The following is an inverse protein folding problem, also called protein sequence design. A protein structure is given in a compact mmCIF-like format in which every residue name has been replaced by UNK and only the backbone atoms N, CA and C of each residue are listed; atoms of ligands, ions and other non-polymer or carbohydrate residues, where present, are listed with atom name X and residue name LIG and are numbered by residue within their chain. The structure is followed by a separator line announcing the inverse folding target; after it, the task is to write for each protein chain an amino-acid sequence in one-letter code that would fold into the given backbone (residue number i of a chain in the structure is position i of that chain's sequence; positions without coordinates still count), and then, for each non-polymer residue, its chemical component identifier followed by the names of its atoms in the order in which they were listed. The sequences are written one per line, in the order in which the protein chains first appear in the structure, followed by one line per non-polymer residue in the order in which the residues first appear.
data_IF_029413500750
#
_entry.id   IF_029413500750
#
_cell.length_a   1.000
_cell.length_b   1.000
_cell.length_c   1.000
_cell.angle_alpha   90.00
_cell.angle_beta   90.00
_cell.angle_gamma   90.00
#
_symmetry.space_group_name_H-M   'P 1'
#
loop_
_entity.id
_entity.type
_entity.pdbx_description
1 polymer ?
#
# COMPACT_ATOMS: atom_id res chain seq x y z
N UNK A 1 17.41 45.46 48.76
CA UNK A 1 17.08 45.72 50.30
C UNK A 1 15.21 44.99 49.71
N UNK A 2 15.34 43.90 49.87
CA UNK A 2 13.81 43.83 50.97
C UNK A 2 12.89 44.43 51.10
N UNK A 3 11.74 43.83 51.03
CA UNK A 3 10.41 43.22 50.97
C UNK A 3 9.08 43.84 50.29
N UNK A 4 7.91 43.01 50.15
CA UNK A 4 7.07 42.06 50.73
C UNK A 4 5.17 42.13 50.55
N UNK A 5 4.97 41.11 49.70
CA UNK A 5 3.75 41.26 49.81
C UNK A 5 2.70 42.30 49.99
N UNK A 6 1.21 41.49 49.74
CA UNK A 6 -0.11 41.75 49.81
C UNK A 6 -1.24 43.07 48.80
N UNK A 7 -1.46 41.97 48.03
CA UNK A 7 -3.22 41.84 47.93
C UNK A 7 -3.74 42.17 48.66
N UNK A 8 -5.46 42.38 47.79
CA UNK A 8 -6.57 42.19 48.01
C UNK A 8 -7.74 42.77 47.16
N UNK A 9 -8.80 41.76 46.90
CA UNK A 9 -9.53 42.08 45.91
C UNK A 9 -10.66 42.80 45.06
N UNK A 10 -11.10 42.66 44.10
CA UNK A 10 -11.91 43.47 43.28
C UNK A 10 -13.54 43.58 43.55
N UNK A 11 -14.21 44.54 43.59
CA UNK A 11 -15.28 44.06 42.40
C UNK A 11 -15.84 45.31 41.63
N UNK A 12 -15.90 45.22 40.06
CA UNK A 12 -17.10 45.21 39.85
C UNK A 12 -18.02 46.62 39.66
N UNK A 13 -18.44 46.85 38.37
CA UNK A 13 -19.98 46.97 38.03
C UNK A 13 -20.37 48.60 36.91
N UNK A 14 -20.44 48.97 36.48
CA UNK A 14 -21.81 49.26 35.45
C UNK A 14 -22.12 50.70 35.52
N UNK A 15 -22.16 51.67 34.65
CA UNK A 15 -23.56 52.50 34.28
C UNK A 15 -23.02 53.24 33.03
N UNK A 16 -24.35 53.51 31.82
CA UNK A 16 -24.24 54.25 30.55
C UNK A 16 -24.41 55.28 30.28
N UNK A 17 -24.61 55.60 28.89
CA UNK A 17 -25.13 56.30 28.41
C UNK A 17 -25.00 57.68 27.42
N UNK A 18 -24.33 57.90 26.65
CA UNK A 18 -24.76 58.97 25.55
C UNK A 18 -25.25 60.24 25.76
N UNK A 19 -24.93 61.05 24.85
CA UNK A 19 -25.10 62.52 24.19
C UNK A 19 -25.19 63.19 22.83
N UNK A 20 -26.56 63.59 22.46
CA UNK A 20 -26.67 64.09 21.21
C UNK A 20 -26.24 65.75 20.93
N UNK A 21 -26.56 65.89 19.89
CA UNK A 21 -26.71 67.54 19.07
C UNK A 21 -26.17 67.50 17.95
N UNK A 22 -26.60 68.53 17.06
CA UNK A 22 -27.75 68.54 15.69
C UNK A 22 -27.86 69.54 15.01
N UNK A 23 -28.45 69.68 13.97
CA UNK A 23 -28.71 70.35 13.07
C UNK A 23 -27.94 71.31 12.41
N UNK A 24 -28.45 71.51 10.92
CA UNK A 24 -28.72 72.68 10.29
C UNK A 24 -28.69 72.38 8.23
N UNK A 25 -29.51 72.00 7.61
CA UNK A 25 -30.94 72.81 6.85
C UNK A 25 -30.63 73.32 5.99
N UNK A 26 -31.67 73.35 5.13
CA UNK A 26 -32.52 72.55 4.30
C UNK A 26 -32.25 72.12 2.65
N UNK A 27 -32.99 71.96 1.61
CA UNK A 27 -33.39 71.04 0.87
C UNK A 27 -33.26 71.15 -1.09
N UNK A 28 -33.39 70.35 -1.87
CA UNK A 28 -34.54 70.34 -2.91
C UNK A 28 -34.28 69.41 -3.94
N UNK A 29 -35.72 68.44 -4.06
CA UNK A 29 -35.66 68.19 -5.58
C UNK A 29 -35.18 67.26 -6.39
N UNK A 30 -35.12 65.69 -6.43
CA UNK A 30 -35.72 65.47 -7.94
C UNK A 30 -36.06 63.81 -7.48
N UNK A 31 -36.80 63.22 -7.82
CA UNK A 31 -37.39 62.01 -8.29
C UNK A 31 -38.59 61.93 -9.43
N UNK A 32 -38.77 60.89 -9.72
CA UNK A 32 -38.29 59.36 -9.89
C UNK A 32 -37.98 59.21 -11.63
N UNK A 33 -37.58 57.84 -11.92
CA UNK A 33 -38.21 56.93 -13.20
C UNK A 33 -38.42 55.47 -12.65
N UNK A 34 -39.72 55.48 -12.28
CA UNK A 34 -39.82 54.00 -12.21
C UNK A 34 -40.51 53.67 -13.50
N UNK A 35 -40.55 52.33 -14.17
CA UNK A 35 -41.59 52.00 -15.09
C UNK A 35 -41.76 50.41 -14.84
N UNK A 36 -42.28 50.25 -14.14
CA UNK A 36 -42.90 48.81 -14.56
C UNK A 36 -44.42 49.16 -15.31
N UNK A 37 -43.97 47.75 -16.77
CA UNK A 37 -45.50 47.43 -16.92
C UNK A 37 -44.94 45.67 -16.97
N UNK A 38 -46.06 44.67 -16.39
CA UNK A 38 -46.61 43.59 -17.13
C UNK A 38 -45.94 42.74 -17.96
N UNK A 39 -45.89 41.13 -18.24
CA UNK A 39 -46.91 40.18 -17.71
C UNK A 39 -46.71 39.03 -18.22
N UNK A 40 -46.51 37.71 -17.88
CA UNK A 40 -47.01 36.63 -17.92
C UNK A 40 -47.22 35.85 -17.11
N UNK A 41 -47.94 34.80 -16.67
CA UNK A 41 -47.93 33.94 -15.80
C UNK A 41 -48.59 32.60 -16.49
N UNK A 42 -47.99 31.44 -16.17
CA UNK A 42 -48.33 30.47 -16.18
C UNK A 42 -47.32 29.03 -15.47
N UNK A 43 -47.45 28.68 -14.05
CA UNK A 43 -48.13 27.82 -13.20
C UNK A 43 -47.22 26.35 -13.81
N UNK A 44 -46.58 26.25 -12.67
CA UNK A 44 -46.26 24.44 -12.96
C UNK A 44 -47.59 23.21 -13.27
N UNK A 45 -46.31 22.36 -13.97
CA UNK A 45 -46.84 20.99 -12.86
C UNK A 45 -45.00 20.29 -12.50
N UNK A 46 -44.95 19.61 -11.37
CA UNK A 46 -44.05 18.71 -11.13
C UNK A 46 -44.53 17.51 -12.15
N UNK A 47 -43.19 16.81 -12.41
CA UNK A 47 -42.98 15.01 -13.06
C UNK A 47 -41.84 15.62 -13.11
N UNK A 48 -41.00 14.30 -12.69
CA UNK A 48 -39.84 14.14 -13.03
C UNK A 48 -39.15 12.74 -13.82
N UNK A 49 -38.09 13.36 -14.94
CA UNK A 49 -37.57 12.54 -15.89
C UNK A 49 -36.36 11.94 -15.86
N UNK A 50 -35.45 11.27 -15.81
CA UNK A 50 -34.39 11.51 -15.24
C UNK A 50 -33.33 11.95 -16.79
N UNK A 51 -32.48 12.61 -16.47
CA UNK A 51 -31.34 13.38 -17.21
C UNK A 51 -30.20 12.39 -16.54
N UNK A 52 -29.90 11.42 -17.16
CA UNK A 52 -28.95 10.80 -16.94
C UNK A 52 -27.57 10.99 -17.50
N UNK A 53 -27.34 12.59 -16.69
CA UNK A 53 -26.00 13.17 -16.98
C UNK A 53 -24.92 12.69 -16.63
N UNK A 54 -24.09 12.76 -18.19
CA UNK A 54 -22.45 12.04 -18.55
C UNK A 54 -21.37 12.54 -17.21
N UNK A 55 -20.72 11.32 -17.07
CA UNK A 55 -19.61 12.00 -15.88
C UNK A 55 -18.38 12.29 -17.17
N UNK A 56 -18.58 13.92 -17.02
CA UNK A 56 -17.25 14.57 -17.98
C UNK A 56 -16.48 14.46 -17.12
N UNK A 57 -15.25 13.81 -17.59
CA UNK A 57 -13.38 14.00 -17.81
C UNK A 57 -12.58 14.00 -16.07
N UNK A 58 -12.13 12.98 -16.01
CA UNK A 58 -11.12 13.37 -15.56
C UNK A 58 -10.00 12.07 -16.25
N UNK A 59 -9.12 12.41 -16.59
CA UNK A 59 -7.66 12.68 -17.61
C UNK A 59 -6.39 12.11 -17.02
N UNK A 60 -6.37 10.71 -16.64
CA UNK A 60 -4.65 10.86 -16.15
C UNK A 60 -4.34 9.83 -16.48
N UNK A 61 -2.94 10.01 -16.69
CA UNK A 61 -1.62 9.55 -16.83
C UNK A 61 -1.08 8.51 -18.02
N UNK A 62 -0.67 8.93 -19.10
CA UNK A 62 -0.36 8.36 -20.61
C UNK A 62 0.66 7.38 -20.88
N UNK A 63 0.48 6.24 -20.33
CA UNK A 63 1.42 5.17 -20.53
C UNK A 63 1.91 4.41 -21.85
N UNK A 64 3.14 3.86 -22.39
CA UNK A 64 3.08 3.67 -23.63
C UNK A 64 4.21 2.18 -23.38
N UNK A 65 3.78 1.09 -23.74
CA UNK A 65 4.33 -0.43 -23.66
C UNK A 65 5.71 -0.50 -24.54
N UNK A 66 6.47 -0.37 -24.29
CA UNK A 66 7.74 -0.82 -25.11
C UNK A 66 8.06 -2.75 -25.03
N UNK A 67 7.15 -3.52 -25.67
CA UNK A 67 6.96 -4.64 -25.58
C UNK A 67 8.22 -5.30 -25.96
N UNK A 68 8.77 -6.15 -25.22
CA UNK A 68 10.18 -6.55 -25.87
C UNK A 68 10.18 -8.46 -25.20
N UNK A 69 9.82 -9.66 -25.74
CA UNK A 69 9.62 -10.76 -25.51
C UNK A 69 10.16 -10.93 -23.97
N UNK A 70 9.04 -12.00 -22.84
CA UNK A 70 9.98 -12.60 -22.16
C UNK A 70 10.62 -14.09 -22.10
N UNK A 71 11.53 -14.67 -21.87
CA UNK A 71 11.56 -15.92 -21.87
C UNK A 71 11.05 -16.72 -21.42
N UNK A 72 10.27 -17.77 -21.90
CA UNK A 72 9.87 -19.33 -21.26
C UNK A 72 10.86 -19.88 -20.37
N UNK A 73 10.49 -20.26 -19.15
CA UNK A 73 10.78 -21.96 -18.17
C UNK A 73 10.16 -21.70 -17.15
N UNK A 74 10.38 -23.16 -17.20
CA UNK A 74 9.83 -24.16 -15.68
C UNK A 74 9.03 -23.59 -14.51
N UNK A 75 8.05 -24.69 -14.43
CA UNK A 75 6.87 -24.99 -12.98
C UNK A 75 6.33 -24.21 -12.38
N UNK A 76 5.13 -24.48 -12.14
CA UNK A 76 4.01 -23.72 -11.42
C UNK A 76 3.92 -23.70 -10.11
N UNK A 77 4.79 -22.82 -9.73
CA UNK A 77 4.78 -21.87 -8.68
C UNK A 77 3.25 -21.03 -8.98
N UNK A 78 2.27 -21.27 -8.08
CA UNK A 78 1.21 -20.73 -8.43
C UNK A 78 1.48 -19.15 -7.99
N UNK A 79 1.19 -18.43 -9.09
CA UNK A 79 1.22 -17.00 -8.86
C UNK A 79 0.29 -16.26 -7.80
N UNK A 80 0.54 -15.08 -7.37
CA UNK A 80 -0.97 -14.56 -5.86
C UNK A 80 -1.63 -14.33 -6.80
N UNK A 81 -2.56 -14.63 -5.86
CA UNK A 81 -4.73 -14.45 -6.73
C UNK A 81 -4.82 -12.99 -6.93
N UNK A 82 -5.84 -12.91 -7.85
CA UNK A 82 -6.45 -11.94 -7.79
C UNK A 82 -7.01 -10.89 -6.96
N UNK A 83 -5.95 -9.66 -7.08
CA UNK A 83 -6.29 -8.71 -5.58
C UNK A 83 -7.44 -8.27 -5.59
N UNK A 84 -8.36 -8.57 -4.28
CA UNK A 84 -9.96 -8.16 -4.27
C UNK A 84 -9.89 -6.86 -2.98
N UNK A 85 -8.76 -6.93 -2.20
CA UNK A 85 -8.94 -5.93 -1.19
C UNK A 85 -7.45 -5.42 -0.93
N UNK A 86 -7.98 -3.98 -0.57
CA UNK A 86 -6.47 -3.13 -0.17
C UNK A 86 -7.42 -2.62 1.27
N UNK A 87 -6.02 -2.50 2.54
CA UNK A 87 -6.25 -2.11 3.74
C UNK A 87 -4.71 -1.20 3.85
N UNK A 88 -5.09 -0.37 4.62
CA UNK A 88 -3.61 0.96 5.19
C UNK A 88 -4.13 1.09 6.64
N UNK A 89 -3.73 0.81 7.35
CA UNK A 89 -4.13 1.08 8.63
C UNK A 89 -3.93 2.60 9.26
N UNK A 90 -2.53 3.04 8.32
CA UNK A 90 -2.37 4.10 9.14
C UNK A 90 -2.98 5.31 8.88
N UNK A 91 -4.10 5.69 7.51
CA UNK A 91 -5.00 6.13 7.28
C UNK A 91 -6.43 5.65 7.35
N UNK A 92 -6.76 4.70 7.96
CA UNK A 92 -8.03 3.63 7.83
C UNK A 92 -8.81 3.66 6.89
N UNK A 93 -8.04 3.29 5.78
CA UNK A 93 -8.23 2.61 4.52
C UNK A 93 -8.84 1.04 4.49
N UNK A 94 -9.96 0.78 4.32
CA UNK A 94 -10.25 -0.64 4.07
C UNK A 94 -11.50 -0.27 2.57
N UNK A 95 -10.79 -0.96 1.41
CA UNK A 95 -11.40 -0.67 0.22
C UNK A 95 -11.03 -1.65 -0.52
N UNK A 96 -12.30 -2.14 -1.74
CA UNK A 96 -12.67 -2.87 -2.87
C UNK A 96 -11.97 -2.86 -3.92
N UNK A 97 -11.03 -3.64 -4.30
CA UNK A 97 -10.06 -3.27 -5.52
C UNK A 97 -11.15 -4.18 -7.17
N UNK A 98 -10.95 -2.95 -8.23
CA UNK A 98 -11.22 -3.74 -9.15
C UNK A 98 -10.60 -3.47 -10.95
N UNK A 99 -10.55 -4.11 -11.59
CA UNK A 99 -9.44 -4.14 -12.39
C UNK A 99 -9.76 -3.28 -13.47
N UNK A 100 -8.66 -2.07 -13.87
CA UNK A 100 -8.68 -1.23 -14.79
C UNK A 100 -7.19 -1.13 -15.87
N UNK A 101 -7.86 -0.72 -16.88
CA UNK A 101 -6.99 -0.96 -17.77
C UNK A 101 -6.33 0.26 -18.59
N UNK A 102 -5.86 0.36 -19.70
CA UNK A 102 -5.33 1.45 -20.55
C UNK A 102 -6.67 1.85 -21.42
N UNK A 103 -7.01 2.97 -21.12
CA UNK A 103 -8.17 3.55 -21.79
C UNK A 103 -7.55 4.34 -23.75
N UNK A 104 -8.24 4.58 -24.00
CA UNK A 104 -7.79 4.87 -25.97
C UNK A 104 -7.14 5.75 -25.95
N UNK A 105 -6.89 7.28 -25.15
CA UNK A 105 -5.92 8.11 -25.00
C UNK A 105 -4.77 7.71 -24.88
N UNK A 106 -4.37 6.32 -24.14
CA UNK A 106 -2.95 5.85 -23.34
C UNK A 106 -2.80 6.18 -21.86
N UNK A 107 -4.35 6.18 -21.21
CA UNK A 107 -4.10 6.91 -19.91
C UNK A 107 -4.48 5.50 -18.66
N UNK A 108 -3.91 5.59 -17.76
CA UNK A 108 -4.37 4.81 -16.80
C UNK A 108 -6.02 4.99 -16.33
N UNK A 109 -6.94 3.21 -16.44
CA UNK A 109 -8.20 3.34 -15.87
C UNK A 109 -8.39 3.76 -14.13
N UNK A 110 -9.40 4.48 -14.05
CA UNK A 110 -9.78 4.81 -12.01
C UNK A 110 -11.17 4.23 -11.75
N UNK A 111 -10.94 4.03 -11.15
CA UNK A 111 -12.06 3.22 -9.69
C UNK A 111 -13.81 3.76 -10.81
N UNK A 112 -14.80 3.48 -10.58
CA UNK A 112 -15.80 3.91 -10.69
C UNK A 112 -16.41 4.82 -9.57
N UNK A 113 -15.94 4.44 -8.49
CA UNK A 113 -16.54 4.37 -7.36
C UNK A 113 -15.51 5.42 -6.26
N UNK A 114 -16.18 6.50 -5.81
CA UNK A 114 -15.14 7.29 -4.83
C UNK A 114 -14.28 6.73 -3.62
N UNK A 115 -15.15 5.31 -3.32
CA UNK A 115 -14.69 4.71 -1.95
C UNK A 115 -14.06 3.30 -2.20
N UNK A 116 -13.76 2.69 -3.74
CA UNK A 116 -13.02 2.06 -4.53
C UNK A 116 -11.90 2.27 -5.40
N UNK A 117 -10.88 1.36 -5.22
CA UNK A 117 -9.45 1.45 -5.57
C UNK A 117 -9.34 0.27 -6.78
N UNK A 118 -8.64 1.30 -8.09
CA UNK A 118 -8.29 0.81 -9.42
C UNK A 118 -7.06 -0.23 -9.37
N UNK A 119 -6.86 -1.31 -9.49
CA UNK A 119 -5.55 -2.04 -10.18
C UNK A 119 -4.93 -1.92 -11.22
N UNK A 120 -3.93 -1.86 -11.46
CA UNK A 120 -3.77 -1.79 -12.91
C UNK A 120 -3.53 -3.25 -13.34
N UNK A 121 -4.62 -3.58 -14.31
CA UNK A 121 -4.51 -5.54 -14.44
C UNK A 121 -3.26 -5.54 -15.66
N UNK A 122 -3.20 -4.44 -16.56
CA UNK A 122 -1.52 -4.42 -17.52
C UNK A 122 -0.11 -4.30 -16.71
N UNK A 123 -0.25 -3.96 -15.86
CA UNK A 123 1.12 -4.27 -14.71
C UNK A 123 1.65 -5.22 -14.09
N UNK A 124 2.28 -5.19 -13.19
CA UNK A 124 2.33 -6.60 -12.23
C UNK A 124 1.25 -6.72 -11.47
N UNK A 125 1.01 -8.18 -11.18
CA UNK A 125 -0.05 -8.53 -9.96
C UNK A 125 0.75 -8.02 -8.52
N UNK A 126 -0.09 -7.65 -7.96
CA UNK A 126 0.75 -7.64 -6.51
C UNK A 126 1.41 -8.81 -5.52
N UNK A 127 2.32 -8.53 -5.47
CA UNK A 127 3.27 -9.59 -4.86
C UNK A 127 4.14 -10.55 -6.21
N UNK A 128 4.01 -10.58 -7.65
CA UNK A 128 4.79 -10.43 -8.58
C UNK A 128 6.38 -9.47 -8.86
N UNK A 129 6.85 -10.50 -8.98
CA UNK A 129 8.49 -9.37 -9.37
C UNK A 129 7.90 -8.37 -10.63
N UNK A 130 8.18 -7.09 -9.88
CA UNK A 130 7.32 -5.52 -10.85
C UNK A 130 7.20 -4.89 -10.25
N UNK A 131 6.60 -3.44 -10.85
CA UNK A 131 5.32 -2.62 -9.98
C UNK A 131 4.01 -3.19 -10.20
N UNK A 132 3.61 -3.42 -8.92
CA UNK A 132 1.77 -3.66 -9.07
C UNK A 132 1.48 -1.91 -8.69
N UNK A 133 0.54 -1.10 -9.61
CA UNK A 133 0.22 -0.10 -9.81
C UNK A 133 -1.34 0.00 -8.90
N UNK A 134 -1.88 0.98 -7.44
CA UNK A 134 -3.28 1.16 -7.56
C UNK A 134 -3.39 2.12 -7.50
N UNK A 135 -4.57 2.61 -8.12
CA UNK A 135 -4.92 4.22 -8.59
C UNK A 135 -6.10 4.22 -7.44
N UNK A 136 -6.43 4.95 -6.64
CA UNK A 136 -7.90 6.11 -6.14
C UNK A 136 -7.78 7.32 -6.17
N UNK A 137 -9.06 8.07 -5.81
CA UNK A 137 -9.59 9.14 -6.06
C UNK A 137 -8.92 9.87 -4.37
N UNK A 138 -8.64 10.96 -4.55
CA UNK A 138 -8.89 11.92 -3.74
C UNK A 138 -9.61 12.61 -3.05
N UNK A 139 -10.67 13.27 -3.91
CA UNK A 139 -11.43 13.83 -3.54
C UNK A 139 -13.10 13.31 -4.32
N UNK A 140 -13.93 14.18 -3.88
CA UNK A 140 -15.18 13.80 -4.89
C UNK A 140 -15.77 15.00 -4.83
N UNK A 141 -17.58 15.19 -5.23
CA UNK A 141 -18.05 15.97 -5.72
C UNK A 141 -18.90 16.12 -4.00
N UNK A 142 -18.86 15.39 -3.25
CA UNK A 142 -19.42 14.83 -2.35
C UNK A 142 -18.53 15.03 -0.91
N UNK A 143 -16.98 15.10 -1.43
CA UNK A 143 -16.26 15.31 -0.08
C UNK A 143 -15.04 14.15 -0.65
N UNK A 144 -14.04 14.39 0.47
CA UNK A 144 -12.88 13.27 0.92
C UNK A 144 -13.26 11.86 -0.01
N UNK A 145 -11.99 11.44 -0.46
CA UNK A 145 -12.59 9.91 -1.51
C UNK A 145 -11.50 9.15 -0.58
N UNK A 146 -11.57 7.66 -0.89
CA UNK A 146 -10.48 6.92 -0.41
C UNK A 146 -9.16 7.12 -0.29
N UNK A 147 -8.74 7.93 -1.23
CA UNK A 147 -7.14 8.18 -0.64
C UNK A 147 -6.86 9.58 -0.39
N UNK A 148 -7.53 10.23 -0.31
CA UNK A 148 -7.79 12.04 0.34
C UNK A 148 -6.56 11.61 1.40
N UNK A 149 -6.65 10.89 2.91
CA UNK A 149 -5.02 10.85 3.41
C UNK A 149 -4.04 10.31 3.00
N UNK A 150 -3.78 9.97 1.97
CA UNK A 150 -2.42 8.98 1.21
C UNK A 150 -1.21 10.00 1.82
N UNK A 151 -1.62 10.94 1.76
CA UNK A 151 -0.41 12.32 2.05
C UNK A 151 -0.10 11.89 3.21
N UNK A 152 -0.29 11.34 3.99
CA UNK A 152 0.18 11.13 5.81
C UNK A 152 0.76 10.29 5.79
N UNK A 153 1.20 9.29 4.65
CA UNK A 153 1.79 8.16 4.57
C UNK A 153 3.34 7.98 5.12
N UNK A 154 3.93 7.61 5.94
CA UNK A 154 5.45 7.81 6.06
C UNK A 154 6.17 6.42 6.41
N UNK A 155 7.59 6.70 5.64
CA UNK A 155 8.38 5.17 6.04
C UNK A 155 8.32 4.24 6.88
N UNK A 156 7.88 2.92 6.76
CA UNK A 156 7.53 2.08 7.83
C UNK A 156 5.49 2.10 7.89
N UNK A 157 5.10 2.46 7.21
CA UNK A 157 3.86 2.44 7.31
C UNK A 157 3.59 1.14 6.65
N UNK A 158 2.45 0.28 7.52
CA UNK A 158 2.24 -1.45 6.42
C UNK A 158 0.60 -0.75 5.55
N UNK A 159 0.79 -1.64 4.20
CA UNK A 159 -0.15 -1.52 3.40
C UNK A 159 -0.42 -3.15 3.06
N UNK A 160 -1.32 -3.39 3.05
CA UNK A 160 -2.09 -4.94 2.78
C UNK A 160 -3.07 -4.77 1.57
N UNK A 161 -2.55 -6.13 0.91
CA UNK A 161 -3.61 -6.80 -0.10
C UNK A 161 -4.09 -8.09 -0.10
N UNK A 162 -5.08 -8.27 -0.45
CA UNK A 162 -5.28 -9.38 -0.18
C UNK A 162 -6.40 -10.45 -1.13
N UNK A 163 -6.26 -11.58 -1.77
CA UNK A 163 -6.37 -11.92 -2.90
C UNK A 163 -7.84 -12.88 -3.02
N UNK A 164 -8.28 -13.01 -3.76
CA UNK A 164 -9.15 -14.15 -4.23
C UNK A 164 -9.55 -15.56 -3.19
N UNK A 165 -8.07 -15.67 -2.75
CA UNK A 165 -7.88 -17.05 -2.45
C UNK A 165 -7.89 -16.75 -0.47
N UNK A 166 -7.51 -15.97 -0.52
CA UNK A 166 -7.65 -15.28 1.46
C UNK A 166 -6.00 -15.33 1.79
N UNK A 167 -5.01 -15.46 0.78
CA UNK A 167 -3.83 -14.67 0.71
C UNK A 167 -3.21 -13.38 1.22
N UNK A 168 -3.30 -12.96 2.31
CA UNK A 168 -2.61 -11.67 2.60
C UNK A 168 -1.09 -11.31 2.55
N UNK A 169 -0.88 -10.34 1.09
CA UNK A 169 0.08 -9.68 1.34
C UNK A 169 0.43 -8.76 2.09
N UNK A 170 1.50 -8.51 3.17
CA UNK A 170 1.91 -7.06 3.59
C UNK A 170 3.33 -6.60 2.70
N UNK A 171 3.03 -5.32 2.44
CA UNK A 171 3.77 -3.89 1.56
C UNK A 171 4.45 -3.16 2.64
N UNK A 172 5.65 -2.82 3.32
CA UNK A 172 6.30 -1.35 3.84
C UNK A 172 6.10 -0.32 2.97
N UNK A 173 5.88 0.90 3.16
CA UNK A 173 6.18 2.16 2.60
C UNK A 173 7.77 2.79 2.82
N UNK A 174 8.30 2.74 1.44
CA UNK A 174 9.55 2.82 1.49
C UNK A 174 10.11 4.47 1.73
N UNK A 175 8.64 5.61 0.30
CA UNK A 175 9.02 6.90 0.18
C UNK A 175 7.44 7.44 -0.33
N UNK A 176 6.71 8.37 0.22
CA UNK A 176 5.88 8.85 -0.22
C UNK A 176 6.49 10.37 -1.02
N UNK A 177 6.18 10.37 -2.51
CA UNK A 177 6.37 11.47 -3.21
C UNK A 177 5.87 12.40 -4.16
N UNK A 178 5.81 13.48 -4.15
CA UNK A 178 4.49 14.34 -5.17
C UNK A 178 5.50 15.55 -6.33
N UNK A 179 4.47 14.57 -7.54
CA UNK A 179 5.35 15.04 -9.08
C UNK A 179 4.21 15.90 -9.67
N UNK A 180 4.85 16.66 -10.33
CA UNK A 180 3.86 17.51 -11.66
C UNK A 180 3.20 16.55 -12.37
N UNK A 181 2.35 16.25 -12.41
CA UNK A 181 1.77 15.63 -13.89
C UNK A 181 1.71 15.26 -14.89
N UNK A 182 2.87 15.76 -15.43
CA UNK A 182 3.36 16.06 -16.50
C UNK A 182 4.86 15.24 -16.66
N UNK A 183 5.44 15.33 -15.15
CA UNK A 183 6.95 15.30 -14.42
C UNK A 183 7.22 14.05 -13.90
N UNK A 184 5.81 12.75 -13.82
CA UNK A 184 6.07 11.94 -12.68
C UNK A 184 6.67 10.89 -13.78
N UNK A 185 7.81 9.96 -13.07
CA UNK A 185 8.39 8.91 -13.38
C UNK A 185 7.76 8.13 -13.99
N UNK A 186 6.94 7.65 -14.78
CA UNK A 186 6.41 6.64 -16.37
C UNK A 186 7.02 5.70 -15.80
N UNK A 187 8.82 5.42 -15.82
CA UNK A 187 9.25 3.85 -15.87
C UNK A 187 9.45 3.86 -14.40
N UNK A 188 9.26 4.59 -13.55
CA UNK A 188 9.65 4.14 -12.04
C UNK A 188 8.53 3.30 -11.67
N UNK A 189 7.49 4.11 -12.25
CA UNK A 189 6.00 3.67 -11.42
C UNK A 189 5.18 2.61 -12.02
N UNK A 190 5.43 2.67 -13.24
CA UNK A 190 4.51 1.35 -14.17
C UNK A 190 5.84 0.68 -14.87
N UNK A 191 7.19 0.76 -14.84
CA UNK A 191 8.25 0.02 -15.38
C UNK A 191 8.56 -1.09 -14.93
N UNK A 192 9.47 -1.57 -15.48
CA UNK A 192 10.07 -2.71 -14.85
C UNK A 192 11.18 -2.86 -13.56
N UNK A 193 10.45 -3.74 -12.27
CA UNK A 193 11.29 -3.67 -11.26
C UNK A 193 12.04 -5.46 -10.95
N UNK A 194 13.18 -5.45 -10.84
CA UNK A 194 13.80 -6.38 -9.85
C UNK A 194 13.32 -6.96 -8.77
N UNK A 195 12.63 -6.53 -7.77
CA UNK A 195 11.63 -6.29 -6.97
C UNK A 195 10.03 -6.14 -7.00
N UNK A 196 9.87 -6.50 -5.37
CA UNK A 196 8.19 -6.67 -5.71
C UNK A 196 7.86 -5.56 -4.80
N UNK A 197 7.32 -4.49 -5.55
CA UNK A 197 6.31 -3.21 -5.21
C UNK A 197 4.73 -3.47 -5.59
N UNK A 198 4.54 -2.18 -4.60
CA UNK A 198 3.17 -1.70 -4.98
C UNK A 198 2.97 -0.36 -4.92
N UNK A 199 2.88 0.32 -5.41
CA UNK A 199 2.58 1.91 -6.06
C UNK A 199 1.34 2.24 -5.75
N UNK A 200 1.11 2.93 -4.77
CA UNK A 200 -0.24 3.97 -4.28
C UNK A 200 -0.43 5.18 -4.99
N UNK A 201 -1.03 5.57 -5.80
CA UNK A 201 -1.22 6.80 -6.69
C UNK A 201 -2.55 7.81 -6.87
N UNK A 202 -2.16 8.92 -6.07
CA UNK A 202 -3.92 9.81 -6.30
C UNK A 202 -3.61 11.14 -6.54
N UNK A 203 -4.13 11.42 -7.12
CA UNK A 203 -4.63 13.00 -7.34
C UNK A 203 -3.72 14.03 -6.11
N UNK A 204 -3.19 15.12 -6.56
CA UNK A 204 -2.75 15.97 -5.67
C UNK A 204 -2.69 17.63 -5.89
N UNK A 205 -2.40 18.35 -5.06
CA UNK A 205 -2.17 19.97 -5.05
C UNK A 205 -3.53 20.87 -5.24
N UNK A 206 -3.73 21.55 -6.38
CA UNK A 206 -4.33 22.29 -6.56
C UNK A 206 -5.32 21.95 -8.21
N UNK A 207 -6.70 21.97 -7.71
CA UNK A 207 -7.46 21.53 -8.47
C UNK A 207 -7.30 22.59 -10.35
N UNK A 208 -7.31 22.29 -11.26
CA UNK A 208 -6.80 23.11 -12.57
C UNK A 208 -8.50 23.24 -13.16
N UNK A 209 -9.08 23.96 -13.31
CA UNK A 209 -10.18 24.02 -14.00
C UNK A 209 -9.76 24.14 -15.66
N UNK A 210 -9.00 24.55 -16.13
CA UNK A 210 -8.73 24.45 -17.41
C UNK A 210 -8.18 22.45 -17.75
N UNK A 211 -8.23 21.97 -17.01
CA UNK A 211 -7.50 20.64 -17.17
C UNK A 211 -8.80 19.15 -16.70
N UNK A 212 -9.37 19.63 -15.82
CA UNK A 212 -10.65 19.29 -14.92
C UNK A 212 -10.07 18.43 -14.31
N UNK A 213 -8.72 18.38 -13.74
CA UNK A 213 -7.91 17.41 -12.48
C UNK A 213 -7.02 18.09 -12.13
N UNK A 214 -6.05 17.77 -11.38
CA UNK A 214 -5.37 18.54 -10.02
C UNK A 214 -3.80 18.33 -11.01
N UNK A 215 -2.94 19.88 -10.82
CA UNK A 215 -1.89 19.73 -11.09
C UNK A 215 -0.46 18.56 -11.11
N UNK A 216 -0.71 18.13 -9.73
CA UNK A 216 0.12 17.06 -9.01
C UNK A 216 -0.34 15.35 -9.06
N UNK A 217 0.50 14.89 -8.79
CA UNK A 217 0.21 13.10 -8.68
C UNK A 217 0.98 13.09 -7.45
N UNK A 218 0.71 12.21 -6.04
CA UNK A 218 1.39 11.63 -5.40
C UNK A 218 1.62 10.62 -5.87
N UNK A 219 2.26 9.90 -4.91
CA UNK A 219 2.95 8.15 -5.51
C UNK A 219 3.36 8.26 -4.19
N UNK A 220 2.92 6.71 -2.90
CA UNK A 220 3.17 6.18 -2.39
C UNK A 220 4.77 5.02 -2.77
N UNK A 221 5.68 4.63 -2.44
CA UNK A 221 5.98 3.92 -3.08
C UNK A 221 6.47 2.61 -1.73
N UNK A 222 5.81 0.96 -2.55
CA UNK A 222 6.30 0.37 -1.31
C UNK A 222 7.10 -0.50 -1.38
N UNK A 223 7.87 -1.83 -0.75
CA UNK A 223 8.39 -3.10 -0.67
C UNK A 223 7.39 -4.13 -0.19
N UNK A 224 7.62 -5.27 -1.00
CA UNK A 224 6.91 -6.21 -0.20
C UNK A 224 7.62 -6.94 0.93
N UNK A 225 7.42 -6.64 2.06
CA UNK A 225 7.51 -7.88 3.12
C UNK A 225 7.43 -8.97 3.21
N UNK A 226 8.74 -9.51 2.58
CA UNK A 226 9.15 -10.79 2.76
C UNK A 226 8.98 -11.03 3.86
N UNK A 227 8.15 -12.24 4.33
CA UNK A 227 8.34 -12.79 5.72
C UNK A 227 9.57 -13.78 5.99
N UNK A 228 10.77 -12.90 6.16
CA UNK A 228 11.79 -14.14 6.69
C UNK A 228 11.29 -15.21 7.48
N UNK A 229 11.43 -16.19 7.08
CA UNK A 229 11.02 -17.35 7.85
C UNK A 229 11.48 -18.18 9.07
N UNK A 230 10.85 -17.48 9.83
CA UNK A 230 12.09 -17.54 11.15
C UNK A 230 13.05 -18.42 11.27
N UNK A 231 14.47 -18.73 11.88
CA UNK A 231 15.14 -19.76 11.68
C UNK A 231 14.57 -20.85 11.91
N UNK A 232 14.54 -21.71 11.50
CA UNK A 232 13.20 -23.15 11.42
C UNK A 232 13.91 -24.20 12.91
N UNK A 233 13.10 -25.01 13.28
CA UNK A 233 13.10 -25.60 14.61
C UNK A 233 14.48 -26.29 14.02
N UNK A 234 14.56 -27.23 15.35
CA UNK A 234 16.14 -27.18 15.16
C UNK A 234 15.97 -28.93 15.18
N UNK A 235 16.35 -30.02 13.95
CA UNK A 235 16.07 -31.51 14.08
C UNK A 235 16.05 -32.33 15.30
N UNK A 236 15.36 -32.53 15.66
CA UNK A 236 15.11 -33.99 16.92
C UNK A 236 15.01 -35.63 16.59
N UNK A 237 15.45 -35.90 17.71
CA UNK A 237 15.52 -37.28 17.45
C UNK A 237 15.95 -38.03 16.69
N UNK A 238 17.85 -37.37 17.30
CA UNK A 238 18.68 -37.93 16.38
C UNK A 238 19.12 -39.62 16.95
N UNK A 239 19.29 -40.22 15.91
CA UNK A 239 19.58 -41.71 16.13
C UNK A 239 20.36 -42.55 15.28
N UNK A 240 21.72 -42.96 16.03
CA UNK A 240 23.15 -43.40 14.90
C UNK A 240 22.70 -45.02 15.42
N UNK A 241 22.91 -45.94 14.31
CA UNK A 241 22.79 -47.57 14.38
C UNK A 241 24.04 -47.76 13.25
N UNK A 242 24.86 -48.32 13.48
CA UNK A 242 25.83 -48.76 12.91
C UNK A 242 26.35 -47.37 11.30
N UNK A 243 26.11 -47.80 10.77
CA UNK A 243 26.46 -47.34 9.16
C UNK A 243 25.24 -45.80 8.98
N UNK A 244 24.44 -45.93 9.96
CA UNK A 244 23.02 -44.82 9.44
C UNK A 244 22.74 -44.37 10.34
N UNK A 245 22.16 -42.61 10.42
CA UNK A 245 22.00 -41.49 10.97
C UNK A 245 21.13 -40.88 10.65
N UNK A 246 19.83 -40.48 11.69
CA UNK A 246 18.48 -40.31 10.90
C UNK A 246 18.09 -39.37 12.14
N UNK A 247 16.61 -38.56 11.91
CA UNK A 247 16.53 -37.54 12.77
C UNK A 247 14.79 -37.70 11.98
N UNK A 248 14.15 -37.06 13.15
CA UNK A 248 12.95 -36.51 12.97
C UNK A 248 12.51 -35.21 11.97
N UNK A 249 11.81 -35.34 11.03
CA UNK A 249 11.42 -33.81 9.78
C UNK A 249 10.98 -32.91 11.42
N UNK A 250 11.00 -31.85 11.05
CA UNK A 250 11.01 -30.37 11.41
C UNK A 250 9.14 -30.09 10.82
N UNK A 251 8.64 -29.91 11.85
CA UNK A 251 6.92 -29.76 11.19
C UNK A 251 6.87 -28.38 10.99
N UNK A 252 7.19 -27.87 9.84
CA UNK A 252 7.89 -26.44 9.10
C UNK A 252 7.53 -26.57 7.83
N UNK A 253 6.66 -25.78 7.34
CA UNK A 253 6.34 -25.62 5.81
C UNK A 253 7.32 -24.89 4.72
N UNK A 254 8.37 -24.23 5.77
CA UNK A 254 9.05 -23.17 4.76
C UNK A 254 10.78 -24.10 4.57
N UNK A 255 10.41 -25.20 5.20
CA UNK A 255 11.73 -26.05 5.56
C UNK A 255 11.54 -26.94 3.98
N UNK A 256 12.28 -26.89 2.91
CA UNK A 256 12.93 -27.04 1.51
C UNK A 256 13.57 -28.41 2.10
N UNK A 257 14.56 -28.48 2.69
CA UNK A 257 15.83 -29.72 3.50
C UNK A 257 16.35 -29.49 4.53
N UNK A 258 17.61 -30.65 4.54
CA UNK A 258 18.21 -30.70 5.75
C UNK A 258 20.05 -30.80 5.26
N UNK A 259 20.99 -29.99 5.70
CA UNK A 259 21.94 -30.32 5.89
C UNK A 259 22.63 -31.06 6.87
N UNK A 260 23.32 -32.14 6.62
CA UNK A 260 24.14 -33.19 7.43
C UNK A 260 25.37 -32.96 7.07
N UNK A 261 26.26 -32.43 8.41
CA UNK A 261 27.39 -32.07 8.82
C UNK A 261 28.20 -33.55 9.26
N UNK A 262 29.27 -33.73 9.41
CA UNK A 262 30.52 -34.34 9.72
C UNK A 262 31.63 -33.53 11.04
N UNK A 263 32.30 -33.68 11.97
CA UNK A 263 33.59 -33.09 12.30
C UNK A 263 34.54 -34.43 12.32
N UNK A 264 35.56 -33.75 11.98
CA UNK A 264 36.75 -34.45 11.85
C UNK A 264 37.71 -34.61 12.89
N UNK A 265 38.33 -35.24 13.35
CA UNK A 265 39.58 -35.79 14.55
C UNK A 265 40.24 -34.25 14.88
N UNK A 266 40.51 -33.52 13.51
CA UNK A 266 40.93 -32.21 13.66
C UNK A 266 40.09 -31.07 14.17
N UNK A 267 39.12 -31.27 14.27
CA UNK A 267 37.96 -30.31 14.97
C UNK A 267 37.29 -29.80 13.17
N UNK A 268 38.20 -30.22 12.00
CA UNK A 268 37.46 -29.51 10.71
C UNK A 268 35.61 -29.81 10.63
N UNK A 269 34.81 -29.05 10.54
CA UNK A 269 34.02 -29.22 10.12
C UNK A 269 33.01 -29.44 8.47
N UNK A 270 33.07 -30.44 8.00
CA UNK A 270 32.02 -31.06 6.65
C UNK A 270 30.60 -31.11 6.29
N UNK A 271 30.65 -30.24 5.50
CA UNK A 271 29.10 -30.67 4.74
C UNK A 271 29.08 -32.23 4.13
N UNK A 272 28.62 -33.09 5.05
CA UNK A 272 28.73 -34.75 4.40
C UNK A 272 27.29 -34.75 3.98
N UNK A 273 26.10 -34.50 3.38
CA UNK A 273 25.01 -34.45 2.64
C UNK A 273 24.23 -33.26 2.90
N UNK A 274 23.04 -33.20 1.93
CA UNK A 274 21.88 -32.15 1.83
C UNK A 274 20.89 -33.36 1.19
N UNK A 275 19.62 -33.10 2.07
CA UNK A 275 18.57 -33.94 1.98
C UNK A 275 17.43 -33.31 1.38
N UNK A 276 16.44 -33.38 0.52
CA UNK A 276 15.42 -32.39 0.52
C UNK A 276 14.45 -32.85 1.52
N UNK A 277 13.20 -31.52 1.60
CA UNK A 277 12.81 -32.35 2.60
C UNK A 277 11.54 -33.23 2.52
N UNK A 278 11.01 -33.52 1.20
CA UNK A 278 10.23 -35.18 0.73
C UNK A 278 11.26 -35.89 0.95
N UNK A 279 12.46 -35.86 1.21
CA UNK A 279 13.62 -37.30 1.43
C UNK A 279 13.47 -38.08 2.92
N UNK A 280 13.59 -39.08 2.72
CA UNK A 280 13.99 -40.15 3.99
C UNK A 280 15.32 -39.03 4.71
N UNK A 281 14.92 -38.71 6.12
CA UNK A 281 15.18 -38.48 7.26
C UNK A 281 16.43 -39.29 7.42
N UNK A 282 17.17 -39.19 6.86
CA UNK A 282 18.54 -40.45 6.86
C UNK A 282 19.50 -39.95 6.19
N UNK A 283 20.56 -40.13 6.77
CA UNK A 283 22.21 -40.35 5.93
C UNK A 283 22.66 -41.57 6.00
N UNK A 284 23.60 -42.03 5.31
CA UNK A 284 24.37 -43.46 5.69
C UNK A 284 26.05 -43.27 5.04
N UNK A 285 26.76 -43.77 5.60
CA UNK A 285 27.76 -43.54 5.31
C UNK A 285 29.23 -44.40 6.36
N UNK A 286 30.27 -44.90 5.93
CA UNK A 286 30.84 -45.91 6.57
C UNK A 286 31.38 -44.85 7.95
N UNK A 287 31.86 -43.92 8.38
CA UNK A 287 31.89 -43.09 8.66
C UNK A 287 31.17 -42.04 10.22
N UNK A 288 29.78 -42.95 9.89
CA UNK A 288 28.56 -42.48 10.62
C UNK A 288 28.73 -43.05 12.78
N UNK A 289 29.60 -44.01 13.01
CA UNK A 289 29.68 -44.99 13.87
C UNK A 289 31.26 -44.32 14.24
N UNK A 290 32.10 -43.62 13.63
CA UNK A 290 33.51 -42.99 14.32
C UNK A 290 33.57 -41.67 13.86
N UNK A 291 32.85 -40.94 13.55
CA UNK A 291 33.10 -39.20 13.41
C UNK A 291 32.04 -38.83 14.25
N UNK A 292 31.92 -37.53 14.48
CA UNK A 292 30.50 -37.32 14.88
C UNK A 292 29.84 -36.42 13.99
N UNK A 293 28.20 -36.51 14.38
CA UNK A 293 27.39 -35.68 13.04
C UNK A 293 26.04 -35.45 13.60
N UNK A 294 25.65 -34.28 13.32
CA UNK A 294 24.65 -33.49 13.23
C UNK A 294 23.68 -32.48 12.19
N UNK A 295 22.80 -32.03 12.17
CA UNK A 295 21.89 -32.04 10.95
C UNK A 295 21.41 -30.58 11.62
N UNK A 296 21.22 -29.97 10.17
CA UNK A 296 20.25 -28.46 10.50
C UNK A 296 18.83 -28.66 9.27
N UNK A 297 17.75 -28.32 9.77
CA UNK A 297 17.06 -27.95 8.20
C UNK A 297 17.07 -26.60 7.71
N UNK A 298 16.99 -26.29 6.71
CA UNK A 298 16.69 -24.99 5.61
C UNK A 298 15.58 -25.14 5.23
N UNK A 299 15.11 -23.78 5.26
CA UNK A 299 14.13 -22.77 4.80
C UNK A 299 14.60 -22.77 3.19
N UNK A 300 13.02 -22.30 3.11
CA UNK A 300 13.15 -21.26 1.17
C UNK A 300 13.99 -20.27 0.81
N UNK A 301 14.14 -19.62 1.59
CA UNK A 301 15.27 -18.32 1.56
C UNK A 301 16.65 -18.91 2.26
N UNK A 302 16.90 -19.59 2.57
CA UNK A 302 18.32 -20.44 2.76
C UNK A 302 18.78 -20.50 4.25
N UNK A 303 17.86 -20.17 4.87
CA UNK A 303 18.24 -19.87 6.47
C UNK A 303 18.19 -21.46 7.03
N UNK A 304 19.53 -21.29 8.05
CA UNK A 304 19.76 -23.17 8.54
C UNK A 304 18.93 -22.64 10.19
N UNK A 305 18.34 -24.13 10.55
CA UNK A 305 18.74 -24.09 11.82
C UNK A 305 19.59 -24.21 12.89
N UNK A 306 19.33 -23.86 14.16
CA UNK A 306 20.41 -24.15 15.11
C UNK A 306 20.63 -26.11 14.75
N UNK A 307 22.23 -26.45 15.40
CA UNK A 307 22.50 -27.63 14.92
C UNK A 307 21.50 -28.94 15.89
N UNK A 308 21.37 -29.77 15.49
CA UNK A 308 20.59 -30.55 16.01
C UNK A 308 21.84 -31.71 17.67
N UNK A 309 21.28 -32.13 18.38
CA UNK A 309 22.60 -33.16 19.36
C UNK A 309 23.62 -33.75 18.53
N UNK A 310 24.78 -33.13 18.69
CA UNK A 310 25.73 -33.99 18.26
C UNK A 310 25.85 -35.33 18.73
N UNK A 311 25.96 -36.10 17.40
CA UNK A 311 26.00 -38.07 18.09
C UNK A 311 27.45 -38.35 17.26
#
# INVERSE_FOLDING_TARGET
MKRLIYLFLLPAAVAAAAFMIVLLIQPVFSSPTETQVLSERNEAPAEAEEEAGEFEDMEAFTVHPSQEEAPEVSEEEKGPGIPETLTVPAIDVEADLEEVGILDNGQMGVPDSAEGVGWFEPGARPGEQGNAVLAGHVDSRDGPAVFYDLHELEAGDEVFVTDDEGSELQFEVTKTVVYDRREAPLEEIFGRSDGRHLNLITCTGTFNQEYGTHDDRLVVYTELVEEEAGQPDTPENISVSGQSFRWHAVDDENVVGYRVYRELEDGTVELAASKAAYERKSYSSDDVGELTHYVTAVTKDGAESEPSEKQ
#
